data_IF_318081985856
#
_entry.id   IF_318081985856
#
_cell.length_a   1.000
_cell.length_b   1.000
_cell.length_c   1.000
_cell.angle_alpha   90.00
_cell.angle_beta   90.00
_cell.angle_gamma   90.00
#
_symmetry.space_group_name_H-M   'P 1'
#
loop_
_entity.id
_entity.type
_entity.pdbx_description
1 polymer ?
#
# COMPACT_ATOMS: atom_id res chain seq x y z
N UNK A 1 43.14 4.98 -13.66
CA UNK A 1 41.49 4.34 -13.70
C UNK A 1 40.96 4.90 -13.31
N UNK A 2 39.80 4.91 -13.73
CA UNK A 2 38.29 5.69 -13.86
C UNK A 2 37.64 5.20 -12.00
N UNK A 3 37.60 6.32 -11.58
CA UNK A 3 36.82 6.09 -10.14
C UNK A 3 35.53 5.93 -10.33
N UNK A 4 34.46 4.76 -9.98
CA UNK A 4 33.02 5.24 -10.12
C UNK A 4 32.51 5.43 -9.27
N UNK A 5 31.81 6.34 -8.95
CA UNK A 5 30.55 6.73 -8.23
C UNK A 5 29.52 5.87 -7.12
N UNK A 6 29.53 6.07 -5.65
CA UNK A 6 28.91 5.89 -5.17
C UNK A 6 28.69 6.88 -3.86
N UNK A 7 27.25 7.31 -4.69
CA UNK A 7 26.57 8.11 -3.67
C UNK A 7 26.40 7.99 -2.17
N UNK A 8 26.68 8.10 -1.18
CA UNK A 8 26.09 7.58 0.09
C UNK A 8 24.90 8.60 0.58
N UNK A 9 24.29 7.69 0.32
CA UNK A 9 22.84 8.01 0.55
C UNK A 9 22.46 8.34 2.36
N UNK A 10 22.96 9.51 2.78
CA UNK A 10 23.04 9.98 4.49
C UNK A 10 21.77 9.18 4.96
N UNK A 11 21.56 8.92 6.33
CA UNK A 11 20.79 8.57 7.29
C UNK A 11 20.29 9.37 7.88
N UNK A 12 18.75 10.63 7.27
CA UNK A 12 17.90 11.04 7.23
C UNK A 12 16.55 10.54 7.81
N UNK A 13 16.53 10.56 9.39
CA UNK A 13 15.37 10.47 10.20
C UNK A 13 14.20 10.49 9.34
N UNK A 14 13.69 9.44 9.25
CA UNK A 14 12.33 9.15 8.33
C UNK A 14 11.48 10.61 8.76
N UNK A 15 11.61 10.98 7.15
CA UNK A 15 11.12 12.76 7.62
C UNK A 15 9.46 12.29 7.91
N UNK A 16 8.54 13.25 8.90
CA UNK A 16 7.21 13.19 9.28
C UNK A 16 6.63 12.69 7.89
N UNK A 17 6.72 13.56 6.79
CA UNK A 17 6.51 13.51 5.41
C UNK A 17 6.25 11.96 4.62
N UNK A 18 7.33 11.31 4.91
CA UNK A 18 7.76 9.79 4.82
C UNK A 18 6.81 8.78 5.40
N UNK A 19 6.96 8.89 6.30
CA UNK A 19 5.88 8.40 7.71
C UNK A 19 4.36 8.54 6.96
N UNK A 20 4.10 9.86 6.56
CA UNK A 20 2.40 9.84 6.08
C UNK A 20 2.23 8.81 5.07
N UNK A 21 3.32 9.47 3.77
CA UNK A 21 3.13 8.72 2.92
C UNK A 21 3.70 7.17 2.73
N UNK A 22 4.00 6.55 3.85
CA UNK A 22 3.63 5.23 4.11
C UNK A 22 2.73 4.81 4.27
N UNK A 23 1.99 5.27 5.59
CA UNK A 23 0.70 5.11 5.94
C UNK A 23 -0.19 5.33 5.15
N UNK A 24 -0.34 5.93 3.98
CA UNK A 24 -1.45 6.58 2.87
C UNK A 24 -0.79 4.89 1.97
N UNK A 25 0.02 4.79 1.44
CA UNK A 25 0.42 3.93 0.97
C UNK A 25 -0.32 2.37 1.21
N UNK A 26 -0.02 2.10 2.09
CA UNK A 26 -0.57 1.07 3.21
C UNK A 26 -2.51 1.11 3.44
N UNK A 27 -2.89 2.33 3.40
CA UNK A 27 -3.88 2.23 2.99
C UNK A 27 -4.81 2.51 2.36
N UNK A 28 -4.09 2.42 0.73
CA UNK A 28 -4.25 2.31 -0.44
C UNK A 28 -4.22 0.47 -0.35
N UNK A 29 -3.55 -0.03 -0.43
CA UNK A 29 -3.56 -1.59 -0.19
C UNK A 29 -2.16 -2.54 -1.03
N UNK A 30 -0.99 -1.26 -0.95
CA UNK A 30 -0.45 -1.86 -2.22
C UNK A 30 1.63 -2.08 -1.09
N UNK A 31 1.49 -2.90 -0.04
CA UNK A 31 2.39 -3.32 -0.08
C UNK A 31 3.37 -3.85 -0.76
N UNK A 32 4.14 -3.63 -1.54
CA UNK A 32 4.64 -4.38 -2.82
C UNK A 32 5.11 -5.86 -3.00
N UNK A 33 4.69 -6.40 -4.28
CA UNK A 33 5.15 -7.78 -4.99
C UNK A 33 6.86 -8.46 -4.37
N UNK A 34 7.24 -7.82 -3.57
CA UNK A 34 8.67 -8.24 -3.69
C UNK A 34 9.15 -9.41 -3.30
N UNK A 35 7.89 -9.98 -2.16
CA UNK A 35 8.34 -11.81 -1.55
C UNK A 35 7.28 -12.62 -2.34
N UNK A 36 6.83 -12.25 -3.72
CA UNK A 36 5.66 -12.89 -4.46
C UNK A 36 6.80 -13.21 -5.09
N UNK A 37 7.79 -12.97 -6.05
CA UNK A 37 8.65 -13.14 -7.12
C UNK A 37 9.55 -14.79 -6.73
N UNK A 38 9.76 -15.17 -5.51
CA UNK A 38 10.36 -16.72 -5.38
C UNK A 38 9.34 -17.34 -5.60
N UNK A 39 7.59 -17.33 -5.15
CA UNK A 39 6.92 -18.95 -5.62
C UNK A 39 5.98 -18.43 -6.74
N UNK A 40 6.25 -17.65 -8.14
CA UNK A 40 5.82 -17.19 -9.05
C UNK A 40 5.34 -18.47 -9.87
N UNK A 41 5.89 -19.80 -9.62
CA UNK A 41 5.94 -20.85 -10.87
C UNK A 41 4.36 -21.41 -10.84
N UNK A 42 3.77 -20.71 -9.96
CA UNK A 42 1.60 -21.30 -9.76
C UNK A 42 1.26 -20.50 -9.49
N UNK A 43 1.32 -19.16 -10.24
CA UNK A 43 0.13 -18.07 -10.59
C UNK A 43 -1.16 -18.49 -10.75
N UNK A 44 -1.57 -19.28 -9.40
CA UNK A 44 -2.96 -19.91 -9.03
C UNK A 44 -4.18 -18.40 -9.30
N UNK A 45 -5.10 -18.77 -9.84
CA UNK A 45 -6.19 -18.05 -10.02
C UNK A 45 -6.74 -17.35 -8.97
N UNK A 46 -6.60 -18.21 -7.64
CA UNK A 46 -6.96 -17.45 -6.46
C UNK A 46 -6.30 -16.41 -6.01
N UNK A 47 -4.92 -15.31 -6.29
CA UNK A 47 -4.53 -14.60 -6.11
C UNK A 47 -4.95 -13.09 -6.73
N UNK A 48 -6.17 -13.75 -8.09
CA UNK A 48 -6.73 -12.78 -8.54
C UNK A 48 -8.61 -12.73 -7.78
N UNK A 49 -8.76 -13.44 -7.54
CA UNK A 49 -9.79 -13.37 -6.49
C UNK A 49 -9.34 -13.14 -5.14
N UNK A 50 -8.45 -13.41 -4.90
CA UNK A 50 -8.02 -12.61 -3.01
C UNK A 50 -8.08 -11.17 -3.47
N UNK A 51 -7.88 -10.74 -4.65
CA UNK A 51 -7.27 -8.99 -4.98
C UNK A 51 -8.61 -8.63 -5.01
N UNK A 52 -9.91 -8.77 -5.97
CA UNK A 52 -11.25 -8.98 -6.17
C UNK A 52 -11.75 -8.60 -5.04
N UNK A 53 -11.37 -10.04 -4.15
CA UNK A 53 -12.60 -9.53 -2.54
C UNK A 53 -11.94 -8.37 -1.98
N UNK A 54 -10.67 -8.49 -1.52
CA UNK A 54 -9.90 -7.19 -0.45
C UNK A 54 -10.45 -5.72 -1.65
N UNK A 55 -10.89 -5.24 -2.59
CA UNK A 55 -11.50 -4.52 -3.57
C UNK A 55 -12.65 -4.17 -3.10
N UNK A 56 -13.25 -5.25 -2.96
CA UNK A 56 -14.70 -5.71 -2.51
C UNK A 56 -15.00 -4.89 -1.01
N UNK A 57 -14.35 -5.36 -0.60
CA UNK A 57 -14.10 -4.61 1.11
C UNK A 57 -13.94 -4.00 1.30
N UNK A 58 -12.66 -3.31 0.65
CA UNK A 58 -12.35 -1.90 0.90
C UNK A 58 -13.62 -1.05 0.13
N UNK A 59 -13.61 -1.18 -1.39
CA UNK A 59 -15.33 -0.25 -1.25
C UNK A 59 -16.20 -0.14 -0.18
N UNK A 60 -16.90 -1.04 0.27
CA UNK A 60 -18.14 -1.02 1.30
C UNK A 60 -17.81 -0.31 2.31
N UNK A 61 -16.18 -0.49 2.79
CA UNK A 61 -15.42 0.07 3.83
C UNK A 61 -15.52 1.48 3.82
N UNK A 62 -15.26 2.02 3.07
CA UNK A 62 -15.73 3.14 2.51
C UNK A 62 -16.66 3.53 2.61
N UNK A 63 -17.82 3.03 1.78
CA UNK A 63 -18.77 3.71 1.82
C UNK A 63 -19.54 4.25 3.38
N UNK A 64 -19.04 2.93 3.91
CA UNK A 64 -19.85 2.36 5.26
C UNK A 64 -19.28 3.92 6.34
N UNK A 65 -17.79 4.23 6.11
CA UNK A 65 -16.89 5.46 6.46
C UNK A 65 -17.76 6.47 5.70
N UNK A 66 -18.28 6.97 5.10
CA UNK A 66 -18.98 8.15 4.28
C UNK A 66 -20.34 8.36 4.96
N UNK A 67 -21.00 7.31 4.89
CA UNK A 67 -22.44 7.38 5.10
C UNK A 67 -22.27 7.24 7.29
N UNK A 68 -21.61 7.43 7.66
CA UNK A 68 -21.28 7.63 9.49
C UNK A 68 -20.49 8.96 9.45
N UNK A 69 -20.03 9.42 8.34
CA UNK A 69 -19.39 10.45 8.82
C UNK A 69 -20.64 11.71 8.20
N UNK A 70 -21.48 11.31 7.02
CA UNK A 70 -22.62 12.52 6.76
C UNK A 70 -23.48 12.11 7.89
N UNK A 71 -23.89 11.10 8.34
CA UNK A 71 -24.94 11.07 9.64
C UNK A 71 -24.33 11.81 10.98
N UNK A 72 -23.11 11.68 10.97
CA UNK A 72 -22.13 12.75 12.20
C UNK A 72 -22.80 14.17 12.26
N UNK A 73 -22.31 14.91 10.65
CA UNK A 73 -22.26 16.10 10.34
C UNK A 73 -24.06 16.23 10.39
N UNK A 74 -25.20 15.34 10.05
CA UNK A 74 -26.27 16.37 9.79
C UNK A 74 -27.10 16.04 11.72
N UNK A 75 -26.94 15.52 12.27
CA UNK A 75 -26.78 15.41 13.73
C UNK A 75 -26.44 16.63 14.19
#
# INVERSE_FOLDING_TARGET
MKNEKNDGERSKRPSFLRVLKTVLAAAIGVQSRKNLEQDSQQASFRHYVAAGLILISTFIATLVCIVLLVVHFTG
#
